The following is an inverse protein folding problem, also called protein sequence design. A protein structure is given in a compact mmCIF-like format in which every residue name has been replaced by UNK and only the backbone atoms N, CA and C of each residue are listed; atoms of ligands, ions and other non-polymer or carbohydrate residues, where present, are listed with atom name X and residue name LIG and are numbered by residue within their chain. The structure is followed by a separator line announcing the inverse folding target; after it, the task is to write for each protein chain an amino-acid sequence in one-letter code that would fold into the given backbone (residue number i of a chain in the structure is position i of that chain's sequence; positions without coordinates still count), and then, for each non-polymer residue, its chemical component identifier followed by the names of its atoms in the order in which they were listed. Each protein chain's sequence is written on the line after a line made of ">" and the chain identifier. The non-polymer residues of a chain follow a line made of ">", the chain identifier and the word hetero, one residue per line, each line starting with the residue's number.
data_IF_025627436121
#
_entry.id   IF_025627436121
#
_cell.length_a   1.000
_cell.length_b   1.000
_cell.length_c   1.000
_cell.angle_alpha   90.00
_cell.angle_beta   90.00
_cell.angle_gamma   90.00
#
_symmetry.space_group_name_H-M   'P 1'
#
loop_
_entity.id
_entity.type
_entity.pdbx_description
1 polymer ?
#
# COMPACT_ATOMS: atom_id res chain seq x y z
N UNK A 1 13.07 -15.51 -26.49
CA UNK A 1 14.28 -14.95 -25.48
C UNK A 1 14.13 -15.13 -23.95
N UNK A 2 15.35 -15.15 -23.43
CA UNK A 2 15.52 -15.21 -22.05
C UNK A 2 15.12 -13.86 -21.40
N UNK A 3 14.38 -14.20 -20.48
CA UNK A 3 13.76 -12.65 -19.95
C UNK A 3 15.00 -12.03 -19.11
N UNK A 4 14.96 -10.63 -19.63
CA UNK A 4 16.58 -10.14 -19.07
C UNK A 4 16.06 -10.07 -17.15
N UNK A 5 17.17 -10.41 -16.83
CA UNK A 5 17.62 -10.86 -15.13
C UNK A 5 17.37 -9.70 -14.50
N UNK A 6 16.78 -9.23 -13.23
CA UNK A 6 17.09 -7.98 -12.85
C UNK A 6 17.54 -7.23 -12.71
N UNK A 7 18.52 -6.20 -12.64
CA UNK A 7 19.33 -5.88 -12.31
C UNK A 7 19.73 -5.52 -10.52
N UNK A 8 20.78 -6.62 -10.12
CA UNK A 8 20.71 -6.25 -8.50
C UNK A 8 22.13 -5.40 -8.71
N UNK A 9 21.13 -4.37 -7.64
CA UNK A 9 22.22 -3.15 -6.63
C UNK A 9 22.34 -3.37 -5.58
N UNK A 10 23.70 -3.19 -4.53
CA UNK A 10 24.20 -2.94 -3.60
C UNK A 10 23.72 -1.61 -2.68
N UNK A 11 23.84 -0.52 -4.00
CA UNK A 11 23.56 0.97 -3.31
C UNK A 11 22.40 2.07 -4.34
N UNK A 12 21.38 2.11 -3.38
CA UNK A 12 20.76 3.32 -4.13
C UNK A 12 21.20 4.89 -4.82
N UNK A 13 22.09 4.84 -3.72
CA UNK A 13 22.79 5.84 -4.56
C UNK A 13 23.54 6.17 -5.96
N UNK A 14 23.48 4.65 -6.80
CA UNK A 14 23.53 4.15 -8.13
C UNK A 14 22.63 4.71 -9.01
N UNK A 15 21.15 4.84 -8.51
CA UNK A 15 19.91 4.58 -9.14
C UNK A 15 19.30 6.50 -8.67
N UNK A 16 19.34 6.60 -7.51
CA UNK A 16 18.65 7.98 -6.84
C UNK A 16 18.90 9.04 -7.99
N UNK A 17 19.85 9.40 -8.47
CA UNK A 17 20.31 10.73 -9.06
C UNK A 17 19.32 10.69 -10.79
N UNK A 18 19.10 9.25 -10.97
CA UNK A 18 17.75 9.57 -12.17
C UNK A 18 16.71 9.69 -11.41
N UNK A 19 15.96 9.64 -10.41
CA UNK A 19 14.69 9.91 -9.86
C UNK A 19 14.39 11.86 -8.86
N UNK A 20 13.36 12.69 -9.38
CA UNK A 20 13.03 13.54 -8.91
C UNK A 20 12.01 12.83 -7.66
N UNK A 21 11.34 12.45 -7.73
CA UNK A 21 10.30 11.66 -6.85
C UNK A 21 10.32 10.32 -6.28
N UNK A 22 10.68 9.88 -4.84
CA UNK A 22 10.57 8.18 -4.42
C UNK A 22 9.12 8.17 -3.83
N UNK A 23 8.29 7.19 -4.56
CA UNK A 23 6.91 6.81 -3.54
C UNK A 23 7.48 5.03 -2.91
N UNK A 24 7.93 5.87 -1.40
CA UNK A 24 8.07 4.50 -1.36
C UNK A 24 7.02 3.88 -0.27
N UNK A 25 7.19 2.50 -0.34
CA UNK A 25 6.68 1.80 0.69
C UNK A 25 6.89 1.71 2.25
N UNK A 26 5.88 1.43 3.31
CA UNK A 26 6.43 1.60 4.46
C UNK A 26 6.80 0.51 5.39
N UNK A 27 5.68 -0.49 5.26
CA UNK A 27 6.26 -1.99 5.88
C UNK A 27 7.06 -3.04 5.21
N UNK A 28 7.78 -2.95 5.79
CA UNK A 28 8.95 -4.11 4.95
C UNK A 28 9.89 -3.24 4.37
N UNK A 29 9.70 -1.84 4.21
CA UNK A 29 10.75 -0.95 3.42
C UNK A 29 11.39 -0.25 4.81
N UNK A 30 10.62 0.91 5.70
CA UNK A 30 10.73 1.55 6.94
C UNK A 30 10.87 0.86 8.02
N UNK A 31 10.20 0.01 8.25
CA UNK A 31 10.02 -0.66 9.43
C UNK A 31 8.84 -2.10 9.43
N UNK A 32 9.46 -2.85 10.10
CA UNK A 32 8.73 -3.89 10.40
C UNK A 32 7.49 -4.31 11.30
N UNK A 33 6.85 -3.34 11.58
CA UNK A 33 6.12 -2.98 12.87
C UNK A 33 6.25 -3.04 14.39
N UNK A 34 7.73 -3.09 14.30
CA UNK A 34 8.20 -3.38 15.73
C UNK A 34 9.73 -2.05 16.09
N UNK A 35 10.08 -1.73 14.76
CA UNK A 35 11.17 -0.98 15.05
C UNK A 35 11.23 -0.46 13.40
N UNK A 36 11.89 0.74 13.07
CA UNK A 36 12.71 1.22 11.98
C UNK A 36 13.59 0.97 11.54
N UNK A 37 13.70 0.58 10.14
CA UNK A 37 14.90 -0.09 8.97
C UNK A 37 16.06 1.14 9.34
N UNK A 38 17.13 1.26 10.33
CA UNK A 38 17.52 2.37 10.32
C UNK A 38 18.67 3.05 8.62
N UNK A 39 19.14 1.95 8.03
CA UNK A 39 19.56 1.80 6.47
C UNK A 39 18.27 2.41 5.88
N UNK A 40 17.00 2.19 5.71
CA UNK A 40 16.17 2.56 4.61
C UNK A 40 15.79 4.37 5.03
N UNK A 41 15.64 4.48 6.58
CA UNK A 41 16.18 6.26 6.94
C UNK A 41 17.01 6.53 6.23
N UNK A 42 18.18 6.18 6.78
CA UNK A 42 19.25 6.80 6.08
C UNK A 42 19.56 7.34 4.68
N UNK A 43 18.65 6.25 3.99
CA UNK A 43 19.03 6.47 2.14
C UNK A 43 17.71 7.23 1.80
N UNK A 44 16.86 7.10 2.75
CA UNK A 44 15.44 8.21 2.32
C UNK A 44 16.19 9.74 2.27
N UNK A 45 16.47 9.74 3.61
CA UNK A 45 17.53 11.01 3.69
C UNK A 45 18.04 11.48 3.13
N UNK A 46 19.02 11.40 2.78
CA UNK A 46 20.02 10.92 1.48
C UNK A 46 19.61 11.26 0.10
N UNK A 47 18.70 10.98 -0.13
CA UNK A 47 18.07 11.23 -1.30
C UNK A 47 17.33 12.32 -1.10
N UNK A 48 16.65 12.48 -0.43
CA UNK A 48 15.70 13.97 0.02
C UNK A 48 16.96 15.30 0.53
N UNK A 49 18.11 14.91 0.65
CA UNK A 49 19.24 15.85 0.78
C UNK A 49 19.91 16.07 -0.51
N UNK A 50 19.52 15.10 -1.56
CA UNK A 50 20.10 15.64 -3.44
C UNK A 50 19.05 16.25 -3.80
N UNK A 51 17.85 17.11 -3.28
CA UNK A 51 16.43 17.30 -4.11
C UNK A 51 15.66 16.32 -4.42
N UNK A 52 15.32 15.37 -3.95
CA UNK A 52 14.07 14.02 -4.30
C UNK A 52 13.06 14.23 -3.70
N UNK A 53 12.09 14.30 -3.57
CA UNK A 53 10.40 14.51 -3.09
C UNK A 53 10.75 13.20 -2.55
N UNK A 54 10.49 12.67 -1.15
CA UNK A 54 10.00 11.53 -0.72
C UNK A 54 8.66 11.40 -0.34
N UNK A 55 7.33 10.43 -1.01
CA UNK A 55 6.29 10.11 -0.39
C UNK A 55 6.44 8.82 -0.27
N UNK A 56 5.53 8.61 1.57
CA UNK A 56 5.48 7.40 1.85
C UNK A 56 4.31 7.00 1.64
N UNK A 57 3.77 5.21 0.95
CA UNK A 57 3.04 4.78 0.64
C UNK A 57 2.68 3.87 0.82
N UNK A 58 1.00 3.80 1.70
CA UNK A 58 0.50 2.76 2.47
C UNK A 58 -0.53 1.91 2.44
N UNK A 59 -1.08 0.91 2.70
CA UNK A 59 -2.29 0.03 2.13
C UNK A 59 -2.87 0.08 3.56
N UNK A 60 -2.51 0.94 4.72
CA UNK A 60 -2.86 1.12 6.06
C UNK A 60 -4.81 1.81 5.58
N UNK A 61 -5.72 1.12 6.34
CA UNK A 61 -6.94 1.84 6.01
C UNK A 61 -7.22 2.93 7.01
N UNK A 62 -6.33 3.73 7.51
CA UNK A 62 -5.74 4.85 8.14
C UNK A 62 -5.50 6.14 7.57
N UNK A 63 -6.12 7.10 8.01
CA UNK A 63 -5.89 8.49 7.61
C UNK A 63 -3.88 8.83 7.89
N UNK A 64 -3.43 9.41 6.77
CA UNK A 64 -1.62 9.68 7.00
C UNK A 64 -1.44 10.12 8.07
N UNK A 65 -2.08 10.68 8.82
CA UNK A 65 -1.34 11.74 10.28
C UNK A 65 -1.82 10.57 11.33
N UNK A 66 -2.80 9.71 11.06
CA UNK A 66 -2.15 8.11 12.30
C UNK A 66 -0.84 7.99 11.90
N UNK A 67 -0.75 7.20 10.20
CA UNK A 67 0.17 6.61 10.13
C UNK A 67 1.64 7.63 10.68
N UNK A 68 1.65 8.59 10.54
CA UNK A 68 2.91 9.61 11.02
C UNK A 68 2.75 9.21 12.55
N UNK A 69 2.13 9.18 13.10
CA UNK A 69 1.70 9.31 14.69
C UNK A 69 2.21 7.50 15.42
N UNK A 70 2.00 6.69 13.77
CA UNK A 70 3.33 5.47 14.54
C UNK A 70 4.32 5.64 13.68
N UNK A 71 5.31 6.21 12.56
CA UNK A 71 6.00 6.27 12.85
C UNK A 71 7.01 7.20 13.83
N UNK A 72 6.34 7.95 14.48
CA UNK A 72 6.95 9.16 16.02
C UNK A 72 7.23 7.78 17.00
N UNK A 73 6.48 6.61 16.83
CA UNK A 73 6.46 6.00 17.80
C UNK A 73 7.73 4.62 17.89
N UNK A 74 7.87 4.74 16.75
CA UNK A 74 8.85 3.57 15.95
C UNK A 74 10.12 4.67 15.83
N UNK A 75 10.44 5.73 16.45
CA UNK A 75 11.51 6.67 16.72
C UNK A 75 11.83 7.00 14.83
N UNK A 76 11.06 6.76 14.15
CA UNK A 76 11.42 7.08 12.50
C UNK A 76 11.64 8.52 12.52
N UNK A 77 12.63 9.10 11.72
CA UNK A 77 13.03 10.42 12.14
C UNK A 77 12.65 11.30 10.51
N UNK A 78 11.58 12.61 11.56
CA UNK A 78 10.76 13.28 10.32
C UNK A 78 11.54 13.67 9.15
N UNK A 79 12.72 13.58 9.10
CA UNK A 79 13.68 14.09 7.64
C UNK A 79 13.40 12.55 6.77
N UNK A 80 12.86 11.34 6.97
CA UNK A 80 12.81 10.21 5.74
C UNK A 80 12.11 11.17 4.69
N UNK A 81 11.28 11.43 5.34
CA UNK A 81 9.55 12.07 3.99
C UNK A 81 9.39 13.00 3.82
N UNK A 82 8.80 13.71 3.35
CA UNK A 82 7.94 15.33 2.84
C UNK A 82 6.63 15.18 3.15
N UNK A 83 5.77 13.93 2.36
CA UNK A 83 4.95 13.58 2.75
C UNK A 83 4.28 12.03 2.75
N UNK A 84 3.09 11.46 3.57
CA UNK A 84 2.92 10.56 3.59
C UNK A 84 1.32 10.46 2.61
N UNK A 85 0.95 9.23 1.94
CA UNK A 85 -0.97 8.72 0.98
C UNK A 85 -0.98 7.52 1.78
N UNK A 86 -1.73 7.34 2.39
CA UNK A 86 -2.43 6.11 2.62
C UNK A 86 -3.97 5.68 1.94
N UNK A 87 -4.51 4.19 1.93
CA UNK A 87 -5.13 3.85 1.69
C UNK A 87 -6.65 4.79 2.33
N UNK A 88 -6.11 4.73 3.24
CA UNK A 88 -7.63 5.42 4.52
C UNK A 88 -7.31 6.55 4.03
N UNK A 89 -6.33 7.79 3.51
CA UNK A 89 -6.75 8.97 2.71
C UNK A 89 -7.41 9.24 1.24
N UNK A 90 -7.44 7.83 0.51
CA UNK A 90 -7.67 7.69 -0.69
C UNK A 90 -9.22 7.25 -0.32
N UNK A 91 -9.60 6.65 0.71
CA UNK A 91 -11.30 6.16 1.29
C UNK A 91 -11.77 7.21 1.77
N UNK A 92 -11.08 8.16 2.28
CA UNK A 92 -11.46 9.53 2.60
C UNK A 92 -11.95 10.38 1.83
N UNK A 93 -11.28 10.14 0.62
CA UNK A 93 -11.26 11.40 -0.36
C UNK A 93 -13.07 11.35 -1.35
N UNK A 94 -13.19 9.76 -1.11
CA UNK A 94 -13.89 8.72 -1.97
C UNK A 94 -15.54 9.08 -0.91
N UNK A 95 -15.50 9.17 0.32
CA UNK A 95 -16.60 9.27 1.15
C UNK A 95 -16.86 10.58 1.32
N UNK A 96 -15.84 11.59 0.94
CA UNK A 96 -16.13 13.15 1.05
C UNK A 96 -17.00 13.97 -0.47
N UNK A 97 -16.32 12.70 -1.57
CA UNK A 97 -17.35 12.77 -2.63
C UNK A 97 -18.70 12.60 -2.68
N UNK A 98 -18.97 11.50 -1.62
CA UNK A 98 -20.17 10.66 -1.17
C UNK A 98 -20.91 11.60 -0.26
N UNK A 99 -20.43 13.01 0.31
CA UNK A 99 -21.24 13.81 1.76
C UNK A 99 -22.63 13.94 1.21
N UNK A 100 -23.40 13.52 2.83
CA UNK A 100 -24.82 13.27 2.13
C UNK A 100 -25.51 12.10 2.47
N UNK A 101 -24.36 10.64 2.09
CA UNK A 101 -24.85 9.30 1.61
C UNK A 101 -25.00 8.83 3.06
N UNK A 102 -25.56 7.70 3.62
CA UNK A 102 -24.96 6.46 4.85
C UNK A 102 -24.37 5.39 4.78
N UNK A 103 -23.39 5.48 5.68
CA UNK A 103 -22.15 4.78 5.44
C UNK A 103 -22.08 3.05 6.28
N UNK A 104 -22.60 2.05 5.71
CA UNK A 104 -22.32 0.72 6.83
C UNK A 104 -20.46 0.66 6.48
N UNK A 105 -20.21 0.44 8.20
CA UNK A 105 -18.83 0.01 8.34
C UNK A 105 -18.46 -1.03 8.03
N UNK A 106 -17.35 -2.00 6.88
CA UNK A 106 -17.86 -3.18 7.66
C UNK A 106 -15.92 -3.60 8.09
N UNK A 107 -15.85 -3.88 9.10
CA UNK A 107 -14.52 -4.01 10.09
C UNK A 107 -14.58 -3.51 11.54
N UNK A 108 -12.97 -3.62 12.01
CA UNK A 108 -13.03 -3.71 13.32
C UNK A 108 -13.39 -2.04 14.06
N UNK A 109 -13.74 -2.47 15.01
CA UNK A 109 -13.82 -1.07 16.01
C UNK A 109 -12.37 -0.15 15.77
N UNK A 110 -11.41 -0.70 15.82
CA UNK A 110 -9.84 -0.05 15.65
C UNK A 110 -10.04 1.10 14.62
N UNK A 111 -10.50 0.76 13.81
CA UNK A 111 -10.15 1.53 12.13
C UNK A 111 -11.35 2.20 11.97
N UNK A 112 -12.32 2.89 12.93
CA UNK A 112 -13.24 3.62 12.58
C UNK A 112 -12.81 5.53 12.65
N UNK A 113 -11.29 5.29 13.29
CA UNK A 113 -11.11 6.30 12.99
C UNK A 113 -10.34 7.07 11.42
N UNK A 114 -10.95 6.30 10.78
CA UNK A 114 -11.29 6.96 9.14
C UNK A 114 -12.12 7.60 9.02
N UNK A 115 -13.36 7.85 9.97
CA UNK A 115 -14.43 8.60 9.69
C UNK A 115 -14.15 9.62 10.69
N UNK A 116 -13.07 9.87 11.22
CA UNK A 116 -13.13 11.12 12.15
C UNK A 116 -12.30 12.67 11.12
N UNK A 117 -12.90 13.85 11.41
CA UNK A 117 -12.21 15.02 10.78
C UNK A 117 -13.79 15.33 9.97
N UNK A 118 -14.86 14.22 9.64
CA UNK A 118 -15.83 14.70 9.24
C UNK A 118 -16.98 13.56 9.26
N UNK A 119 -18.20 14.44 9.11
CA UNK A 119 -19.86 14.11 9.38
C UNK A 119 -19.44 13.12 8.76
N UNK A 120 -19.63 11.64 9.32
CA UNK A 120 -20.25 10.25 8.64
C UNK A 120 -21.73 10.01 8.92
N UNK A 121 -22.51 9.54 8.26
CA UNK A 121 -24.02 9.23 8.58
C UNK A 121 -24.04 7.91 8.60
N UNK A 122 -23.78 7.21 9.80
CA UNK A 122 -23.54 5.73 9.88
C UNK A 122 -25.07 4.94 10.08
N UNK A 123 -25.16 3.78 9.25
CA UNK A 123 -26.41 3.33 8.39
C UNK A 123 -26.68 1.78 8.52
N UNK A 124 -27.47 1.15 9.16
CA UNK A 124 -27.65 -0.86 9.57
C UNK A 124 -27.17 -1.13 7.65
N UNK A 125 -27.13 -2.34 7.37
CA UNK A 125 -26.39 -2.72 6.37
C UNK A 125 -27.44 -2.71 5.46
N UNK A 126 -28.68 -2.95 5.98
CA UNK A 126 -29.94 -2.64 5.16
C UNK A 126 -30.68 -1.57 4.86
N UNK A 127 -29.97 -0.94 5.02
CA UNK A 127 -30.65 1.05 4.67
C UNK A 127 -29.02 1.82 4.31
N UNK A 128 -27.87 1.70 4.11
CA UNK A 128 -27.17 1.97 3.89
C UNK A 128 -26.73 2.28 2.34
N UNK A 129 -26.07 3.67 2.16
CA UNK A 129 -26.15 3.33 0.38
C UNK A 129 -25.21 3.77 0.23
N UNK A 130 -23.67 3.12 0.59
CA UNK A 130 -22.60 2.51 0.63
C UNK A 130 -21.91 1.86 1.40
N UNK A 131 -20.84 0.71 1.43
CA UNK A 131 -19.68 0.51 2.23
C UNK A 131 -18.21 0.31 2.66
N UNK A 132 -17.78 1.33 3.86
CA UNK A 132 -16.33 1.34 3.73
C UNK A 132 -16.21 0.14 4.29
N UNK A 133 -15.05 -0.42 3.86
CA UNK A 133 -14.24 -2.07 4.22
C UNK A 133 -13.02 -1.87 4.61
N UNK A 134 -12.55 -1.79 5.78
CA UNK A 134 -11.16 -1.57 6.77
C UNK A 134 -10.91 -2.89 6.94
N UNK A 135 -11.43 -3.95 7.05
CA UNK A 135 -11.26 -5.43 7.37
C UNK A 135 -12.41 -6.06 7.42
N UNK A 136 -11.53 -7.27 8.41
CA UNK A 136 -12.72 -8.22 9.23
C UNK A 136 -12.86 -7.85 10.72
N UNK A 137 -14.06 -8.00 11.60
CA UNK A 137 -14.35 -7.45 12.63
C UNK A 137 -13.44 -7.89 13.65
N UNK A 138 -13.18 -9.36 13.46
CA UNK A 138 -12.01 -10.26 14.38
C UNK A 138 -11.24 -10.67 13.42
N UNK A 139 -10.77 -10.24 12.94
CA UNK A 139 -8.95 -11.25 11.76
C UNK A 139 -8.20 -11.59 12.57
N UNK A 140 -8.52 -12.25 13.42
CA UNK A 140 -8.02 -13.73 14.57
C UNK A 140 -8.43 -14.40 14.50
N UNK A 141 -9.80 -14.45 14.20
CA UNK A 141 -10.51 -15.84 14.14
C UNK A 141 -11.41 -15.92 12.84
N UNK A 142 -11.69 -14.96 12.28
CA UNK A 142 -12.99 -14.49 10.79
C UNK A 142 -11.67 -14.89 9.67
N UNK A 143 -12.94 -15.79 8.70
CA UNK A 143 -12.39 -15.88 7.48
C UNK A 143 -13.35 -14.89 6.12
N UNK A 144 -12.91 -14.80 5.15
CA UNK A 144 -14.00 -13.69 3.84
C UNK A 144 -15.07 -15.22 4.24
N UNK A 145 -15.13 -15.93 4.04
CA UNK A 145 -16.47 -16.83 3.63
C UNK A 145 -17.65 -16.24 4.86
N UNK A 146 -17.19 -16.21 6.39
CA UNK A 146 -18.25 -15.38 7.20
C UNK A 146 -18.96 -14.51 7.10
N UNK A 147 -18.61 -13.73 6.38
CA UNK A 147 -18.68 -12.37 5.78
C UNK A 147 -20.06 -12.91 4.47
N UNK A 148 -20.28 -13.75 3.48
CA UNK A 148 -21.13 -14.43 2.41
C UNK A 148 -22.34 -13.89 2.77
N UNK A 149 -23.15 -14.18 3.55
CA UNK A 149 -24.61 -13.60 3.68
C UNK A 149 -24.61 -11.91 4.16
N UNK A 150 -23.64 -11.32 4.65
CA UNK A 150 -23.85 -9.93 4.74
C UNK A 150 -23.49 -9.31 3.15
N UNK A 151 -22.58 -9.97 2.40
CA UNK A 151 -21.91 -9.95 0.88
C UNK A 151 -23.47 -9.78 -0.14
N UNK A 152 -24.02 -11.29 0.31
CA UNK A 152 -25.29 -11.23 -0.41
C UNK A 152 -26.31 -10.07 -0.17
N UNK A 153 -26.37 -9.65 1.28
CA UNK A 153 -27.34 -8.67 1.20
C UNK A 153 -27.00 -7.77 0.29
N UNK A 154 -25.67 -7.23 0.30
CA UNK A 154 -25.00 -5.98 -0.29
C UNK A 154 -25.09 -6.30 -1.76
N UNK A 155 -24.61 -7.54 -2.35
CA UNK A 155 -25.34 -7.65 -3.81
C UNK A 155 -26.71 -7.63 -3.90
N UNK A 156 -27.46 -7.79 -3.85
CA UNK A 156 -29.09 -7.95 -3.63
C UNK A 156 -29.46 -6.65 -3.89
N UNK A 157 -28.77 -5.66 -2.85
CA UNK A 157 -28.76 -3.98 -3.32
C UNK A 157 -28.25 -3.28 -4.00
N UNK A 158 -27.17 -3.95 -4.71
CA UNK A 158 -26.41 -3.14 -5.65
C UNK A 158 -25.10 -2.29 -4.71
N UNK A 159 -25.10 -2.57 -3.54
CA UNK A 159 -23.95 -1.71 -2.78
C UNK A 159 -23.16 -1.70 -3.56
N UNK A 160 -22.40 -0.58 -3.65
CA UNK A 160 -21.03 0.63 -4.15
C UNK A 160 -20.34 -0.11 -2.22
N UNK A 161 -18.73 -0.79 -2.77
CA UNK A 161 -18.16 -1.17 -1.53
C UNK A 161 -16.88 -0.27 -1.79
N UNK A 162 -16.07 0.22 -0.90
CA UNK A 162 -15.16 0.82 -0.65
C UNK A 162 -13.68 0.08 -0.01
N UNK A 163 -12.93 -0.66 -0.62
CA UNK A 163 -12.02 -1.08 -0.18
C UNK A 163 -10.90 -0.38 0.33
N UNK A 164 -10.95 -0.39 1.88
CA UNK A 164 -9.61 0.71 2.66
C UNK A 164 -8.36 0.03 2.98
N UNK A 165 -8.44 -1.34 2.66
CA UNK A 165 -7.49 -1.83 2.76
C UNK A 165 -7.22 -3.16 1.30
N UNK A 166 -6.50 -2.71 0.13
CA UNK A 166 -6.41 -4.01 -0.63
C UNK A 166 -5.92 -5.32 -0.64
N UNK A 167 -4.78 -4.89 0.71
CA UNK A 167 -4.26 -6.27 0.80
C UNK A 167 -5.15 -7.64 1.63
N UNK A 168 -4.66 -8.62 0.87
CA UNK A 168 -5.52 -9.90 0.76
C UNK A 168 -5.23 -10.16 2.34
N UNK A 169 -3.87 -10.69 2.78
CA UNK A 169 -3.13 -10.90 3.51
C UNK A 169 -2.29 -9.97 4.62
N UNK A 170 -1.94 -10.20 5.62
CA UNK A 170 -0.27 -9.28 6.14
C UNK A 170 -0.13 -10.65 7.12
N UNK A 171 0.93 -10.39 7.21
CA UNK A 171 2.11 -10.83 8.53
C UNK A 171 1.89 -10.16 9.59
N UNK A 172 1.54 -10.72 10.72
CA UNK A 172 1.24 -10.33 12.25
C UNK A 172 1.76 -10.79 12.83
N UNK A 173 3.30 -11.17 13.28
CA UNK A 173 4.09 -11.88 13.99
C UNK A 173 4.99 -12.91 13.32
N UNK A 174 4.33 -14.32 13.54
CA UNK A 174 4.24 -15.70 12.66
C UNK A 174 2.98 -16.24 12.27
N UNK A 175 2.17 -14.95 12.15
CA UNK A 175 0.48 -15.67 11.40
C UNK A 175 0.15 -14.61 10.37
N UNK A 176 -0.14 -15.22 9.28
CA UNK A 176 -1.09 -14.64 8.34
C UNK A 176 -2.49 -14.28 8.93
N UNK A 177 -2.72 -13.36 8.66
CA UNK A 177 -4.75 -12.53 8.92
C UNK A 177 -5.15 -12.19 7.82
N UNK A 178 -6.12 -12.44 7.49
CA UNK A 178 -6.69 -11.68 6.26
C UNK A 178 -6.96 -10.15 6.63
N UNK A 179 -6.90 -9.76 5.36
CA UNK A 179 -7.48 -7.62 5.61
C UNK A 179 -8.85 -7.59 4.36
N UNK A 180 -9.09 -6.33 4.53
CA UNK A 180 -9.95 -5.81 3.78
C UNK A 180 -10.31 -6.44 1.94
N UNK A 181 -9.31 -6.63 1.43
CA UNK A 181 -8.94 -7.00 0.34
C UNK A 181 -9.45 -8.32 0.28
N UNK A 182 -9.29 -9.49 1.18
CA UNK A 182 -9.83 -10.52 0.57
C UNK A 182 -11.37 -10.89 0.62
N UNK A 183 -12.00 -9.77 1.85
CA UNK A 183 -13.38 -9.73 1.66
C UNK A 183 -13.93 -8.75 0.19
N UNK A 184 -13.36 -7.80 -0.38
CA UNK A 184 -13.89 -7.18 -1.19
C UNK A 184 -13.31 -8.14 -2.69
N UNK A 185 -12.41 -8.72 -2.68
CA UNK A 185 -12.68 -9.62 -3.66
C UNK A 185 -13.60 -10.55 -4.05
N UNK A 186 -13.79 -11.01 -2.80
CA UNK A 186 -14.98 -11.97 -2.85
C UNK A 186 -16.23 -11.42 -3.35
N UNK A 187 -16.28 -10.19 -2.81
CA UNK A 187 -17.74 -9.28 -3.16
C UNK A 187 -17.69 -8.83 -4.71
N UNK A 188 -15.90 -8.73 -5.25
CA UNK A 188 -16.47 -8.52 -6.53
C UNK A 188 -16.31 -9.66 -7.60
N UNK A 189 -15.78 -11.24 -7.02
CA UNK A 189 -16.51 -12.07 -7.83
C UNK A 189 -18.05 -12.70 -7.76
N UNK A 190 -18.29 -11.86 -6.58
CA UNK A 190 -20.07 -12.07 -6.50
C UNK A 190 -20.57 -11.67 -7.36
N UNK A 191 -19.82 -10.78 -8.25
CA UNK A 191 -20.33 -9.04 -8.95
C UNK A 191 -20.38 -7.93 -8.62
N UNK A 192 -20.48 -7.71 -7.19
CA UNK A 192 -20.13 -6.41 -6.47
C UNK A 192 -19.32 -5.64 -7.18
N UNK A 193 -19.66 -3.98 -6.88
CA UNK A 193 -18.79 -3.12 -7.60
C UNK A 193 -17.89 -2.53 -6.28
N UNK A 194 -16.56 -2.90 -6.32
CA UNK A 194 -15.72 -1.98 -5.55
C UNK A 194 -14.84 -1.02 -6.11
N UNK A 195 -14.28 -0.23 -5.23
CA UNK A 195 -13.16 0.58 -5.59
C UNK A 195 -12.56 0.10 -4.81
N UNK A 196 -11.42 -0.43 -5.18
CA UNK A 196 -9.83 -0.33 -4.22
C UNK A 196 -9.16 1.07 -3.90
N UNK A 197 -9.28 1.22 -2.74
CA UNK A 197 -8.54 2.63 -2.58
C UNK A 197 -6.95 2.68 -2.32
N UNK A 198 -6.29 1.59 -2.31
CA UNK A 198 -4.27 1.60 -2.12
C UNK A 198 -4.26 0.65 -3.16
N UNK A 199 -2.83 0.48 -3.20
CA UNK A 199 -1.75 -0.36 -4.15
C UNK A 199 -2.81 -2.08 -3.95
N UNK A 200 -2.23 -2.54 -5.36
CA UNK A 200 -1.94 -2.01 -6.53
C UNK A 200 -2.56 -0.64 -7.64
N UNK A 201 -3.51 -0.55 -7.00
CA UNK A 201 -4.93 -0.04 -7.69
C UNK A 201 -4.31 1.54 -7.76
N UNK A 202 -4.75 2.37 -9.37
CA UNK A 202 -4.40 3.81 -9.71
C UNK A 202 -4.89 4.69 -8.77
N UNK A 203 -6.23 5.18 -8.10
CA UNK A 203 -6.26 6.04 -6.93
C UNK A 203 -5.38 6.16 -5.69
N UNK A 204 -4.45 5.77 -5.15
CA UNK A 204 -3.79 5.85 -4.55
C UNK A 204 -2.20 6.37 -4.99
N UNK A 205 -1.97 5.95 -6.60
CA UNK A 205 -0.77 6.45 -6.61
C UNK A 205 -1.13 8.01 -7.46
N UNK A 206 -2.05 8.07 -8.15
CA UNK A 206 -2.46 9.65 -8.56
C UNK A 206 -2.29 10.60 -7.51
N UNK A 207 -3.31 9.66 -6.09
CA UNK A 207 -3.03 10.93 -4.83
C UNK A 207 -1.48 11.00 -4.62
N UNK A 208 -0.32 10.14 -4.83
CA UNK A 208 0.60 10.23 -4.02
C UNK A 208 0.94 10.92 -5.11
N UNK A 209 1.58 10.82 -6.78
CA UNK A 209 1.67 11.59 -7.57
C UNK A 209 1.47 13.06 -7.45
N UNK A 210 -0.04 13.42 -7.22
CA UNK A 210 -0.47 14.96 -7.15
C UNK A 210 0.45 15.66 -5.48
N UNK A 211 0.25 14.84 -4.51
CA UNK A 211 0.94 15.36 -3.43
C UNK A 211 2.44 15.56 -3.49
N UNK A 212 3.38 14.38 -4.09
CA UNK A 212 4.97 14.65 -4.83
C UNK A 212 5.13 15.95 -5.62
N UNK A 213 4.27 16.12 -6.42
CA UNK A 213 4.38 17.59 -7.85
C UNK A 213 3.94 18.53 -6.58
N UNK A 214 2.91 18.52 -5.70
CA UNK A 214 2.76 19.62 -4.83
C UNK A 214 3.89 20.23 -3.69
N UNK A 215 4.75 18.91 -3.59
CA UNK A 215 5.50 19.35 -2.58
C UNK A 215 6.90 19.58 -3.04
N UNK A 216 7.25 19.35 -4.39
CA UNK A 216 8.08 19.37 -5.31
C UNK A 216 7.74 21.26 -5.77
N UNK A 217 6.49 21.26 -6.08
CA UNK A 217 6.32 22.86 -6.79
C UNK A 217 6.34 23.01 -8.19
N UNK A 218 6.15 21.93 -9.04
CA UNK A 218 6.19 21.48 -10.00
C UNK A 218 6.09 20.28 -10.57
N UNK A 219 5.05 20.18 -12.17
CA UNK A 219 5.06 18.67 -12.38
C UNK A 219 6.26 17.59 -12.87
N UNK A 220 6.13 16.04 -12.85
CA UNK A 220 7.23 15.37 -12.59
C UNK A 220 7.03 15.02 -13.72
N UNK A 221 7.68 13.92 -14.44
CA UNK A 221 7.61 13.10 -15.35
C UNK A 221 7.45 11.70 -14.83
N UNK A 222 7.06 10.73 -15.22
CA UNK A 222 6.71 9.29 -14.82
C UNK A 222 8.09 9.10 -14.95
N UNK A 223 8.94 8.82 -16.01
CA UNK A 223 10.48 8.80 -15.78
C UNK A 223 11.25 8.96 -14.97
N UNK A 224 10.88 9.88 -14.35
CA UNK A 224 11.35 10.45 -13.18
C UNK A 224 10.98 10.11 -11.59
N UNK A 225 9.98 9.12 -11.72
CA UNK A 225 9.26 8.76 -10.55
C UNK A 225 9.87 7.29 -10.34
N UNK A 226 10.25 7.16 -9.18
CA UNK A 226 10.87 5.58 -8.86
C UNK A 226 9.59 5.09 -7.51
N UNK A 227 8.92 4.06 -7.69
CA UNK A 227 8.58 3.12 -6.48
C UNK A 227 9.20 2.28 -5.74
N UNK A 228 9.40 2.58 -4.76
CA UNK A 228 10.05 1.41 -3.60
C UNK A 228 9.27 0.63 -2.62
N UNK A 229 9.49 -0.48 -3.05
CA UNK A 229 8.76 -1.67 -2.09
C UNK A 229 9.21 -3.10 -2.08
N UNK A 230 8.45 -3.68 -1.09
CA UNK A 230 8.82 -4.85 -0.96
C UNK A 230 7.72 -5.90 -1.44
N UNK A 231 6.48 -5.73 -2.21
CA UNK A 231 5.57 -6.38 -2.57
C UNK A 231 5.21 -6.53 -3.80
N UNK A 232 6.02 -7.64 -4.68
CA UNK A 232 5.51 -8.15 -6.25
C UNK A 232 3.90 -7.91 -6.44
N UNK A 233 2.94 -8.21 -5.46
CA UNK A 233 1.84 -8.33 -6.10
C UNK A 233 1.14 -6.20 -5.72
N UNK A 234 1.41 -6.02 -4.70
CA UNK A 234 1.25 -4.42 -5.00
C UNK A 234 2.17 -3.32 -5.10
N UNK A 235 3.02 -3.59 -4.77
CA UNK A 235 4.02 -1.98 -5.43
C UNK A 235 4.62 -2.48 -6.38
N UNK A 236 5.54 -3.36 -7.03
CA UNK A 236 5.47 -3.50 -8.29
C UNK A 236 4.04 -3.74 -9.55
N UNK A 237 3.19 -4.52 -9.18
CA UNK A 237 2.40 -4.46 -10.29
C UNK A 237 1.58 -2.54 -9.84
N UNK A 238 1.57 -2.24 -8.99
CA UNK A 238 1.19 -0.75 -8.80
C UNK A 238 1.60 0.31 -9.45
N UNK A 239 3.14 0.13 -10.07
CA UNK A 239 4.42 1.02 -10.04
C UNK A 239 4.20 0.73 -11.83
N UNK A 240 3.82 -0.54 -12.34
CA UNK A 240 3.66 -0.62 -13.46
C UNK A 240 2.33 -0.18 -14.44
N UNK A 241 1.26 -0.20 -13.49
CA UNK A 241 -0.08 0.16 -13.63
C UNK A 241 -0.08 1.25 -14.05
N UNK A 242 0.77 2.37 -13.79
CA UNK A 242 1.03 4.01 -13.61
C UNK A 242 2.22 4.29 -14.14
N UNK A 243 2.84 3.53 -15.12
CA UNK A 243 3.71 3.34 -15.69
C UNK A 243 5.16 4.29 -15.21
N UNK A 244 5.34 4.13 -14.30
CA UNK A 244 7.12 4.58 -13.36
C UNK A 244 7.63 3.23 -13.10
N UNK A 245 9.32 3.40 -12.99
CA UNK A 245 9.97 2.65 -12.82
C UNK A 245 10.15 2.14 -11.04
N UNK A 246 10.33 0.86 -10.84
CA UNK A 246 10.34 -0.09 -9.78
C UNK A 246 11.57 -0.28 -9.24
N UNK A 247 11.80 -0.13 -7.52
CA UNK A 247 13.11 -0.70 -6.92
C UNK A 247 12.48 -1.98 -6.06
N UNK A 248 13.02 -3.43 -5.97
CA UNK A 248 11.86 -4.34 -5.36
C UNK A 248 13.13 -5.02 -4.27
N UNK A 249 12.72 -4.61 -2.69
CA UNK A 249 13.27 -4.96 -1.60
C UNK A 249 12.87 -6.18 -1.32
N UNK A 250 14.12 -6.79 -1.30
CA UNK A 250 13.83 -8.51 -1.14
C UNK A 250 13.90 -8.71 0.58
N UNK A 251 13.87 -8.45 1.79
CA UNK A 251 13.92 -8.63 2.56
C UNK A 251 12.73 -8.83 3.36
N UNK A 252 11.63 -8.33 2.68
CA UNK A 252 10.24 -8.10 3.38
C UNK A 252 9.36 -9.18 3.09
N UNK A 253 8.30 -8.71 2.81
CA UNK A 253 7.25 -9.96 2.57
C UNK A 253 7.21 -10.93 1.79
N UNK A 254 8.42 -10.96 0.77
CA UNK A 254 8.73 -12.38 0.05
C UNK A 254 9.90 -13.37 0.15
N UNK A 255 10.18 -12.55 1.45
CA UNK A 255 11.85 -13.24 1.92
C UNK A 255 11.63 -14.91 2.04
N UNK A 256 10.55 -15.13 2.69
CA UNK A 256 10.85 -16.38 3.11
C UNK A 256 10.21 -17.50 1.47
N UNK A 257 9.47 -16.63 0.64
CA UNK A 257 9.24 -17.39 -0.66
C UNK A 257 10.56 -17.07 -1.55
N UNK A 258 11.35 -16.03 -1.65
CA UNK A 258 12.76 -16.15 -1.89
C UNK A 258 14.17 -17.27 -1.30
N UNK A 259 13.31 -18.17 -0.21
CA UNK A 259 14.28 -18.80 0.43
C UNK A 259 15.07 -18.01 1.62
N UNK A 260 15.55 -16.96 2.03
CA UNK A 260 15.65 -16.51 2.97
C UNK A 260 16.02 -14.43 2.93
N UNK A 261 16.20 -14.02 3.78
CA UNK A 261 15.92 -12.76 3.95
C UNK A 261 17.53 -12.12 3.41
N UNK A 262 18.67 -13.14 3.84
CA UNK A 262 19.85 -12.51 3.78
C UNK A 262 20.47 -12.79 2.36
N UNK A 263 20.08 -14.03 1.30
CA UNK A 263 20.29 -14.61 0.13
C UNK A 263 19.61 -14.57 -0.35
N UNK A 264 18.37 -14.31 -1.10
CA UNK A 264 17.50 -14.61 -1.91
C UNK A 264 17.67 -15.98 -3.27
N UNK A 265 17.44 -16.36 -3.32
CA UNK A 265 17.63 -17.61 -4.15
C UNK A 265 17.42 -16.93 -5.85
N UNK A 266 18.19 -16.74 -6.67
CA UNK A 266 18.13 -15.99 -7.84
C UNK A 266 17.00 -17.08 -8.43
N UNK A 267 16.96 -18.35 -8.66
CA UNK A 267 15.82 -18.93 -9.27
C UNK A 267 14.38 -18.51 -8.45
N UNK A 268 14.53 -18.35 -7.43
CA UNK A 268 13.04 -18.13 -7.08
C UNK A 268 12.48 -16.87 -7.38
N UNK A 269 13.74 -15.89 -7.19
CA UNK A 269 13.22 -14.59 -7.60
C UNK A 269 12.91 -14.56 -9.19
N UNK A 270 13.30 -14.91 -9.74
CA UNK A 270 13.38 -15.04 -11.02
C UNK A 270 11.21 -15.45 -11.32
N UNK A 271 11.37 -16.32 -10.70
CA UNK A 271 9.80 -17.22 -10.91
C UNK A 271 9.07 -16.44 -10.05
N UNK A 272 9.43 -15.74 -8.88
CA UNK A 272 8.20 -14.81 -8.17
C UNK A 272 8.06 -13.62 -9.45
N UNK A 273 9.05 -13.22 -9.91
CA UNK A 273 8.82 -12.04 -10.70
C UNK A 273 8.35 -12.00 -12.19
N UNK A 274 8.36 -13.36 -13.17
CA UNK A 274 7.69 -14.01 -13.84
C UNK A 274 6.11 -14.15 -13.54
N UNK A 275 6.27 -14.49 -12.37
CA UNK A 275 4.55 -15.00 -12.15
C UNK A 275 3.77 -13.35 -11.61
N UNK A 276 4.53 -12.55 -11.39
CA UNK A 276 3.91 -11.04 -11.12
C UNK A 276 3.60 -10.49 -12.45
N UNK A 277 4.22 -11.02 -13.57
CA UNK A 277 4.09 -10.36 -15.23
C UNK A 277 4.67 -8.92 -15.42
N UNK A 278 6.00 -8.69 -14.38
CA UNK A 278 6.57 -7.61 -14.53
C UNK A 278 8.12 -7.72 -14.18
N UNK A 279 8.59 -6.83 -14.62
CA UNK A 279 9.87 -6.53 -14.32
C UNK A 279 10.31 -5.46 -13.52
N UNK A 280 10.99 -4.91 -12.37
CA UNK A 280 11.69 -4.09 -11.66
C UNK A 280 12.42 -3.58 -12.47
N UNK A 281 12.95 -2.52 -12.23
CA UNK A 281 14.15 -1.46 -12.98
C UNK A 281 15.65 -2.36 -12.20
N UNK A 282 14.96 -2.44 -10.75
CA UNK A 282 16.33 -2.88 -9.80
C UNK A 282 15.42 -3.80 -8.69
N UNK A 283 16.57 -4.50 -7.94
CA UNK A 283 16.45 -5.52 -6.68
C UNK A 283 18.01 -5.16 -6.15
N UNK A 284 17.31 -4.98 -5.38
CA UNK A 284 18.18 -5.08 -3.60
C UNK A 284 17.69 -5.53 -2.41
N UNK A 285 18.40 -5.89 -1.40
CA UNK A 285 18.01 -7.06 -0.47
C UNK A 285 17.37 -5.73 0.66
N UNK A 286 17.77 -4.63 1.30
CA UNK A 286 17.40 -3.48 1.87
C UNK A 286 17.94 -2.07 1.07
N UNK A 287 16.63 -1.05 1.85
CA UNK A 287 17.34 0.19 1.07
C UNK A 287 18.31 0.66 1.79
N UNK A 288 19.35 0.65 0.95
CA UNK A 288 20.65 1.35 1.48
C UNK A 288 21.02 2.29 0.38
N UNK A 289 21.93 3.00 1.00
CA UNK A 289 22.71 4.30 0.48
C UNK A 289 23.49 3.98 0.01
#
# INVERSE_FOLDING_TARGET
>A
MKAASPQLISKFSTLAPGYDVLLCDIWGVVHNGLAVHPHACDALMRARAKGATVVLVTNAPRPSEQVARQLDRLHCPREVYDAIVSSGDVTRSVMQERHGQTVYHLGPERDRSIFGGFEAHFAPLETADYVVCTGLDNDDIETPEDYRARLEIMLKRKLFMVCGNPDVVVERGSTLVYCAGAIADLYATMGGKVLYAGKPYRPIYDMALAKAESMAGRKVAHDRVMAIGDSVRTDLKGAHTVGIDFLFVTSGIHAEELGSRENPDADALTATLAAAGGMPKAVMRELRW
#
